data_IF_964212082235
#
_entry.id   IF_964212082235
#
_cell.length_a   1.000
_cell.length_b   1.000
_cell.length_c   1.000
_cell.angle_alpha   90.00
_cell.angle_beta   90.00
_cell.angle_gamma   90.00
#
_symmetry.space_group_name_H-M   'P 1'
#
loop_
_entity.id
_entity.type
_entity.pdbx_description
1 polymer ?
#
# COMPACT_ATOMS: atom_id res chain seq x y z
N UNK A 1 -8.12 12.83 -0.80
CA UNK A 1 -8.47 12.22 0.39
C UNK A 1 -10.00 12.98 1.11
N UNK A 2 -10.16 14.18 1.07
CA UNK A 2 -11.81 15.16 1.25
C UNK A 2 -12.62 13.97 0.63
N UNK A 3 -12.97 13.72 -0.77
CA UNK A 3 -13.71 12.76 -1.16
C UNK A 3 -14.06 11.53 -0.27
N UNK A 4 -12.92 11.06 0.63
CA UNK A 4 -12.89 9.63 0.65
C UNK A 4 -12.84 9.76 2.57
N UNK A 5 -12.76 10.96 3.12
CA UNK A 5 -12.67 10.96 5.00
C UNK A 5 -13.31 12.37 5.16
N UNK A 6 -13.19 12.89 3.98
CA UNK A 6 -14.21 14.51 4.37
C UNK A 6 -15.50 14.36 4.74
N UNK A 7 -15.90 15.50 5.21
CA UNK A 7 -17.84 16.47 5.11
C UNK A 7 -18.30 15.75 3.83
N UNK A 8 -19.01 15.16 3.10
CA UNK A 8 -19.55 14.36 2.00
C UNK A 8 -18.89 13.40 1.40
N UNK A 9 -18.08 12.73 2.16
CA UNK A 9 -17.26 11.59 1.37
C UNK A 9 -18.00 10.44 0.66
N UNK A 10 -17.57 9.83 -0.47
CA UNK A 10 -18.69 9.47 -0.80
C UNK A 10 -18.40 7.49 -0.33
N UNK A 11 -19.28 6.72 -0.38
CA UNK A 11 -19.14 5.72 0.59
C UNK A 11 -18.75 4.45 -0.67
N UNK A 12 -17.13 4.00 -0.35
CA UNK A 12 -16.72 3.02 -1.07
C UNK A 12 -17.21 1.62 -1.29
N UNK A 13 -17.90 1.55 -0.01
CA UNK A 13 -18.17 0.28 0.64
C UNK A 13 -19.76 -0.47 -0.05
N UNK A 14 -20.26 0.44 -1.17
CA UNK A 14 -21.12 0.29 -2.43
C UNK A 14 -20.22 -0.31 -3.60
N UNK A 15 -19.10 -0.03 -3.86
CA UNK A 15 -18.16 -1.39 -4.70
C UNK A 15 -18.52 -2.82 -4.04
N UNK A 16 -18.43 -2.98 -3.18
CA UNK A 16 -18.57 -4.55 -2.28
C UNK A 16 -19.91 -5.07 -2.61
N UNK A 17 -21.22 -4.30 -2.33
CA UNK A 17 -22.27 -4.98 -2.78
C UNK A 17 -22.56 -5.08 -4.14
N UNK A 18 -23.10 -6.22 -4.44
CA UNK A 18 -23.36 -6.48 -5.73
C UNK A 18 -24.57 -6.31 -6.03
N UNK A 19 -25.37 -5.04 -7.19
CA UNK A 19 -26.83 -5.20 -7.25
C UNK A 19 -27.83 -6.24 -7.38
N UNK A 20 -28.36 -6.24 -6.51
CA UNK A 20 -29.27 -6.92 -6.30
C UNK A 20 -30.07 -7.49 -7.86
N UNK A 21 -30.64 -8.56 -8.64
CA UNK A 21 -31.42 -8.45 -9.59
C UNK A 21 -32.03 -7.49 -9.35
N UNK A 22 -32.58 -6.47 -10.43
CA UNK A 22 -33.30 -5.81 -10.80
C UNK A 22 -34.50 -6.63 -10.97
N UNK A 23 -35.54 -6.60 -10.07
CA UNK A 23 -36.74 -7.28 -10.37
C UNK A 23 -37.24 -6.87 -11.60
N UNK A 24 -37.45 -7.22 -12.96
CA UNK A 24 -37.69 -7.12 -14.40
C UNK A 24 -39.22 -6.92 -13.70
N UNK A 25 -40.36 -5.70 -13.40
CA UNK A 25 -41.68 -5.63 -13.77
C UNK A 25 -41.82 -6.41 -15.10
N UNK A 26 -42.79 -6.29 -15.38
CA UNK A 26 -43.63 -7.19 -16.05
C UNK A 26 -43.34 -6.52 -17.68
N UNK A 27 -42.90 -7.91 -18.35
CA UNK A 27 -42.40 -7.50 -20.01
C UNK A 27 -43.27 -7.09 -20.60
N UNK A 28 -42.99 -5.66 -20.72
CA UNK A 28 -43.78 -4.88 -22.24
C UNK A 28 -42.55 -4.77 -23.57
N UNK A 29 -43.80 -6.07 -24.50
CA UNK A 29 -42.48 -6.39 -25.68
C UNK A 29 -43.08 -5.09 -26.62
N UNK A 30 -41.78 -4.58 -26.94
CA UNK A 30 -40.90 -3.86 -27.51
C UNK A 30 -40.26 -3.63 -28.22
N UNK A 31 -39.78 -4.14 -29.43
CA UNK A 31 -38.99 -4.19 -30.56
C UNK A 31 -38.14 -2.43 -30.51
N UNK A 32 -37.39 -1.94 -30.28
CA UNK A 32 -36.50 -0.68 -29.98
C UNK A 32 -35.08 -1.19 -30.38
N UNK A 33 -34.27 -0.84 -31.48
CA UNK A 33 -32.99 -1.01 -31.96
C UNK A 33 -32.07 0.75 -31.31
N UNK A 34 -30.95 0.49 -30.72
CA UNK A 34 -30.42 1.24 -30.76
C UNK A 34 -29.82 2.75 -29.59
N UNK A 35 -29.04 1.97 -28.66
CA UNK A 35 -27.96 3.09 -27.92
C UNK A 35 -29.14 4.36 -26.93
N UNK A 36 -28.56 3.87 -25.79
CA UNK A 36 -29.05 4.97 -24.66
C UNK A 36 -28.42 4.28 -23.23
N UNK A 37 -27.56 4.46 -22.96
CA UNK A 37 -27.23 4.30 -21.44
C UNK A 37 -25.46 4.55 -21.33
N UNK A 38 -25.49 5.97 -21.68
CA UNK A 38 -24.21 6.11 -21.15
C UNK A 38 -23.81 7.74 -20.08
N UNK A 39 -24.93 7.39 -19.33
CA UNK A 39 -24.95 8.75 -18.32
C UNK A 39 -25.08 7.96 -16.58
N UNK A 40 -23.30 8.44 -16.07
CA UNK A 40 -23.48 8.04 -14.78
C UNK A 40 -23.78 6.30 -13.98
N UNK A 41 -22.45 5.55 -14.41
CA UNK A 41 -22.43 4.65 -13.43
C UNK A 41 -21.57 4.60 -12.28
N UNK A 42 -22.43 5.35 -11.22
CA UNK A 42 -22.01 5.39 -9.95
C UNK A 42 -20.77 4.60 -9.11
N UNK A 43 -20.99 3.78 -9.22
CA UNK A 43 -19.93 2.90 -9.35
C UNK A 43 -18.78 2.86 -10.07
N UNK A 44 -18.41 3.30 -11.80
CA UNK A 44 -17.70 3.74 -12.71
C UNK A 44 -16.99 4.90 -11.93
N UNK A 45 -17.36 6.04 -11.50
CA UNK A 45 -17.05 7.26 -10.12
C UNK A 45 -16.37 6.39 -8.85
N UNK A 46 -16.80 5.74 -8.28
CA UNK A 46 -16.26 5.51 -6.85
C UNK A 46 -14.77 4.69 -7.32
N UNK A 47 -14.93 3.50 -8.66
CA UNK A 47 -13.65 3.30 -8.48
C UNK A 47 -12.73 4.36 -9.27
N UNK A 48 -13.35 5.65 -9.92
CA UNK A 48 -12.21 6.55 -10.58
C UNK A 48 -11.96 7.17 -9.15
N UNK A 49 -12.28 7.68 -8.34
CA UNK A 49 -11.92 8.23 -6.88
C UNK A 49 -10.94 7.41 -6.15
N UNK A 50 -11.30 5.97 -6.14
CA UNK A 50 -10.23 5.21 -5.76
C UNK A 50 -8.87 4.86 -6.66
N UNK A 51 -9.19 4.99 -7.40
CA UNK A 51 -7.94 4.97 -8.75
C UNK A 51 -7.35 5.94 -8.12
N UNK A 52 -7.57 7.38 -8.48
CA UNK A 52 -6.54 8.41 -8.19
C UNK A 52 -6.28 8.72 -7.00
N UNK A 53 -6.96 8.11 -5.80
CA UNK A 53 -6.26 8.13 -4.48
C UNK A 53 -5.25 7.07 -4.29
N UNK A 54 -5.14 6.28 -4.56
CA UNK A 54 -4.20 5.04 -4.72
C UNK A 54 -3.19 5.34 -5.56
N UNK A 55 -3.14 5.76 -6.84
CA UNK A 55 -2.00 6.26 -7.48
C UNK A 55 -1.60 7.79 -7.09
N UNK A 56 -2.34 8.61 -6.84
CA UNK A 56 -1.89 9.56 -5.76
C UNK A 56 -0.88 9.75 -4.70
N UNK A 57 -1.29 8.77 -4.02
CA UNK A 57 -0.52 8.57 -2.67
C UNK A 57 0.99 7.48 -2.76
N UNK A 58 0.91 6.77 -3.69
CA UNK A 58 2.06 6.02 -4.02
C UNK A 58 2.92 6.76 -4.95
N UNK A 59 2.54 7.90 -6.19
CA UNK A 59 3.20 8.63 -6.43
C UNK A 59 3.80 9.76 -5.42
N UNK A 60 2.85 10.43 -4.78
CA UNK A 60 3.56 11.25 -3.29
C UNK A 60 4.73 10.45 -2.77
N UNK A 61 4.21 9.58 -2.58
CA UNK A 61 5.37 8.51 -1.51
C UNK A 61 6.79 8.63 -2.29
N UNK A 62 6.39 7.83 -4.33
CA UNK A 62 7.59 7.79 -4.60
C UNK A 62 8.73 9.02 -5.06
N UNK A 63 7.84 10.22 -4.34
CA UNK A 63 8.68 11.35 -4.95
C UNK A 63 9.29 11.76 -3.46
N UNK A 64 9.71 10.92 -2.51
CA UNK A 64 10.50 11.13 -1.12
C UNK A 64 11.40 10.06 -1.21
N UNK A 65 12.51 10.87 -1.42
CA UNK A 65 14.11 10.98 -1.67
C UNK A 65 14.43 12.01 -1.43
N UNK A 66 14.37 12.42 0.11
CA UNK A 66 15.58 13.43 0.72
C UNK A 66 17.14 13.33 0.82
N UNK A 67 17.90 14.14 0.42
CA UNK A 67 18.81 13.98 0.29
C UNK A 67 20.02 13.57 2.33
N UNK A 68 19.13 14.60 3.47
CA UNK A 68 18.96 14.82 4.62
C UNK A 68 18.48 13.90 5.31
N UNK A 69 18.57 14.27 6.43
CA UNK A 69 17.21 13.57 7.70
C UNK A 69 16.81 12.01 7.78
N UNK A 70 16.00 11.74 8.78
CA UNK A 70 15.87 10.38 9.19
C UNK A 70 15.68 9.42 7.49
N UNK A 71 15.13 9.58 6.71
CA UNK A 71 14.68 9.22 5.90
C UNK A 71 15.65 9.62 4.62
N UNK A 72 16.55 9.96 4.90
CA UNK A 72 18.02 10.43 3.41
C UNK A 72 18.51 9.57 3.11
N UNK A 73 19.11 9.24 2.11
CA UNK A 73 19.99 8.49 1.74
C UNK A 73 21.45 8.67 1.80
N UNK A 74 21.65 8.93 2.87
CA UNK A 74 23.29 8.93 3.26
C UNK A 74 23.29 8.08 4.68
N UNK A 75 24.66 7.97 4.97
CA UNK A 75 25.28 7.16 6.11
C UNK A 75 24.87 7.49 7.33
N UNK A 76 23.95 8.69 7.27
CA UNK A 76 23.70 8.81 9.01
C UNK A 76 22.28 8.57 8.91
N UNK A 77 22.02 8.65 8.11
CA UNK A 77 20.05 8.16 8.06
C UNK A 77 19.62 6.76 8.65
N UNK A 78 18.33 6.89 9.42
CA UNK A 78 17.98 5.59 10.11
C UNK A 78 17.70 4.39 8.74
N UNK A 79 17.01 5.15 7.42
CA UNK A 79 16.75 3.60 6.52
C UNK A 79 18.22 3.22 5.88
N UNK A 80 19.30 4.11 6.46
CA UNK A 80 20.59 3.76 6.01
C UNK A 80 20.85 2.36 6.74
N UNK A 81 20.62 2.49 7.90
CA UNK A 81 21.32 1.25 8.83
C UNK A 81 20.33 0.27 9.23
N UNK A 82 18.94 0.42 8.93
CA UNK A 82 18.30 -0.23 8.82
C UNK A 82 18.46 -1.62 7.71
N UNK A 83 18.95 -1.08 6.88
CA UNK A 83 19.19 -2.23 5.15
C UNK A 83 20.41 -2.60 5.82
N UNK A 84 21.31 -2.59 6.78
CA UNK A 84 22.49 -3.01 7.17
C UNK A 84 22.49 -4.79 7.91
N UNK A 85 23.34 -5.53 7.61
CA UNK A 85 23.09 -6.82 8.73
C UNK A 85 23.56 -6.34 10.36
N UNK A 86 23.32 -7.29 10.97
CA UNK A 86 23.57 -6.99 12.38
C UNK A 86 22.59 -6.61 13.03
N UNK A 87 21.40 -6.10 12.48
CA UNK A 87 20.60 -4.60 13.35
C UNK A 87 19.77 -5.93 14.34
N UNK A 88 19.23 -4.91 15.59
CA UNK A 88 18.16 -6.08 15.93
C UNK A 88 16.91 -4.84 16.07
N UNK A 89 16.04 -5.20 15.63
CA UNK A 89 14.83 -4.59 15.74
C UNK A 89 13.91 -4.88 16.64
N UNK A 90 13.37 -3.72 17.57
CA UNK A 90 12.09 -4.20 18.31
C UNK A 90 11.69 -5.22 18.11
N UNK A 91 10.71 -6.08 19.34
CA UNK A 91 10.06 -6.89 19.21
C UNK A 91 8.77 -6.75 18.59
N UNK A 92 8.09 -7.06 17.87
CA UNK A 92 6.63 -7.18 16.99
C UNK A 92 7.20 -5.70 15.59
N UNK A 93 8.15 -5.64 15.60
CA UNK A 93 8.22 -4.46 14.75
C UNK A 93 8.20 -5.43 12.80
N UNK A 94 8.08 -6.40 12.62
CA UNK A 94 7.95 -6.93 11.92
C UNK A 94 6.33 -7.76 11.34
N UNK A 95 5.62 -7.48 9.92
CA UNK A 95 4.84 -8.61 10.10
C UNK A 95 5.24 -9.75 9.88
N UNK A 96 4.92 -11.10 10.33
CA UNK A 96 5.16 -12.31 9.99
C UNK A 96 5.16 -12.61 8.43
N UNK A 97 4.72 -12.11 7.46
CA UNK A 97 5.16 -12.72 6.50
C UNK A 97 6.56 -11.61 5.87
N UNK A 98 7.09 -10.56 6.50
CA UNK A 98 8.23 -10.09 6.58
C UNK A 98 9.62 -10.69 7.36
N UNK A 99 8.81 -11.46 8.42
CA UNK A 99 9.99 -12.43 9.41
C UNK A 99 10.34 -13.27 8.31
N UNK A 100 9.25 -14.00 7.74
CA UNK A 100 9.73 -15.10 6.65
C UNK A 100 10.79 -15.19 5.39
N UNK A 101 10.92 -13.84 5.45
CA UNK A 101 11.61 -13.03 4.59
C UNK A 101 12.60 -12.65 4.47
N UNK A 102 13.41 -12.26 6.09
CA UNK A 102 14.40 -11.60 6.68
C UNK A 102 15.14 -12.89 7.27
N UNK A 103 16.82 -13.02 7.35
CA UNK A 103 17.30 -14.18 8.03
C UNK A 103 17.91 -13.30 9.27
N UNK A 104 17.66 -13.62 10.13
CA UNK A 104 18.16 -13.31 11.43
C UNK A 104 19.34 -14.68 12.71
N UNK A 105 19.93 -13.99 13.07
CA UNK A 105 21.26 -14.84 14.10
C UNK A 105 20.21 -15.24 15.52
N UNK A 106 21.55 -16.22 16.41
CA UNK A 106 20.88 -16.68 17.11
C UNK A 106 20.80 -15.39 18.47
N UNK A 107 20.88 -13.79 18.16
CA UNK A 107 20.72 -12.93 19.01
C UNK A 107 19.17 -12.29 18.29
N UNK A 108 18.73 -12.67 17.17
CA UNK A 108 17.60 -12.04 16.81
C UNK A 108 17.97 -10.46 15.86
N UNK A 109 19.35 -10.39 15.49
CA UNK A 109 19.97 -9.58 14.26
C UNK A 109 19.87 -10.13 12.75
N UNK A 110 19.05 -8.87 11.94
CA UNK A 110 19.17 -9.51 10.51
C UNK A 110 20.70 -10.08 10.10
N UNK A 111 20.82 -10.86 9.44
CA UNK A 111 21.65 -11.13 8.26
C UNK A 111 21.45 -11.27 7.39
N UNK A 112 22.35 -11.64 6.19
CA UNK A 112 22.18 -11.25 4.74
C UNK A 112 21.32 -10.58 3.82
N UNK A 113 21.40 -9.60 4.47
CA UNK A 113 20.31 -8.39 3.77
C UNK A 113 20.85 -7.93 2.33
N UNK A 114 20.42 -8.75 1.78
CA UNK A 114 20.55 -8.08 0.40
C UNK A 114 19.97 -7.32 -0.58
N UNK A 115 19.74 -6.82 -1.93
CA UNK A 115 18.73 -5.33 -2.67
C UNK A 115 17.03 -6.00 -2.19
N UNK A 116 16.50 -7.49 -2.32
CA UNK A 116 15.50 -7.63 -1.93
C UNK A 116 14.71 -7.32 -0.31
N UNK A 117 15.76 -7.62 0.63
CA UNK A 117 15.71 -7.80 1.73
C UNK A 117 15.68 -6.39 1.93
N UNK A 118 16.25 -5.51 1.73
CA UNK A 118 16.14 -3.79 1.82
C UNK A 118 14.96 -3.63 1.02
N UNK A 119 14.86 -4.11 -0.12
CA UNK A 119 13.59 -3.33 -0.26
C UNK A 119 12.48 -3.49 0.67
N UNK A 120 12.47 -5.07 0.92
CA UNK A 120 10.86 -5.42 1.87
C UNK A 120 11.42 -4.61 3.21
N UNK A 121 12.41 -4.33 4.08
CA UNK A 121 12.30 -3.18 4.75
C UNK A 121 12.41 -1.58 4.71
N UNK A 122 12.38 -0.83 3.35
CA UNK A 122 12.00 -0.13 2.39
C UNK A 122 10.34 0.19 2.54
N UNK A 123 9.86 -1.17 1.91
CA UNK A 123 8.47 -0.72 1.91
C UNK A 123 7.66 -0.69 2.66
N UNK A 124 8.43 -1.94 3.69
CA UNK A 124 8.07 -1.76 5.03
C UNK A 124 7.74 -0.93 5.95
N UNK A 125 8.59 -0.36 5.86
CA UNK A 125 8.31 1.15 6.88
C UNK A 125 7.96 2.18 6.40
N UNK A 126 8.31 2.19 4.95
CA UNK A 126 6.76 3.88 4.15
C UNK A 126 5.31 3.43 4.32
N UNK A 127 5.11 2.42 3.66
CA UNK A 127 3.62 1.87 3.45
C UNK A 127 3.19 0.72 4.62
N UNK A 128 4.08 -0.51 5.02
CA UNK A 128 3.22 -1.13 6.47
C UNK A 128 3.35 -0.43 7.35
N UNK A 129 4.03 -0.12 8.17
CA UNK A 129 3.73 0.74 9.31
C UNK A 129 3.41 1.91 9.10
N UNK A 130 4.29 2.80 8.41
CA UNK A 130 3.73 4.24 8.37
C UNK A 130 2.68 4.73 7.96
N UNK A 131 2.03 3.86 6.86
CA UNK A 131 1.11 4.64 6.03
C UNK A 131 -0.33 3.24 6.43
N UNK A 132 0.31 2.52 6.58
CA UNK A 132 -1.25 1.30 6.66
C UNK A 132 -1.52 1.33 8.38
N UNK A 133 -0.90 0.87 9.61
CA UNK A 133 -0.36 0.56 10.81
C UNK A 133 -0.91 1.85 11.32
N UNK A 134 0.21 2.70 10.92
CA UNK A 134 -0.14 4.41 11.79
C UNK A 134 -2.06 5.27 10.87
N UNK A 135 -1.49 5.48 9.47
CA UNK A 135 -1.96 6.48 9.43
C UNK A 135 -3.28 5.96 9.07
N UNK A 136 -3.61 4.89 8.47
CA UNK A 136 -4.94 4.50 7.81
C UNK A 136 -5.59 3.70 9.02
N UNK A 137 -5.10 2.65 9.91
CA UNK A 137 -6.09 2.05 10.54
C UNK A 137 -6.26 2.67 12.04
N UNK A 138 -5.08 3.83 12.93
CA UNK A 138 -5.46 4.38 13.78
C UNK A 138 -5.24 5.95 13.45
N UNK A 139 -5.93 6.34 12.65
CA UNK A 139 -5.53 8.10 12.38
C UNK A 139 -6.04 8.99 13.31
N UNK A 140 -7.41 8.75 14.64
CA UNK A 140 -6.85 9.43 15.61
C UNK A 140 -5.85 9.42 16.95
N UNK A 141 -5.76 7.85 16.73
CA UNK A 141 -4.41 7.42 17.76
C UNK A 141 -3.13 8.36 18.13
N UNK A 142 -2.83 9.02 16.40
CA UNK A 142 -1.53 9.46 15.83
C UNK A 142 -1.87 10.68 15.68
N UNK A 143 -3.24 11.81 15.78
CA UNK A 143 -3.31 12.72 15.60
C UNK A 143 -3.37 13.59 14.08
N UNK A 144 -4.00 12.31 13.17
CA UNK A 144 -3.95 12.60 11.84
C UNK A 144 -5.76 13.03 11.80
N UNK A 145 -6.72 12.97 12.84
CA UNK A 145 -8.05 13.58 12.99
C UNK A 145 -8.08 14.44 14.58
N UNK A 146 -8.09 15.45 14.62
CA UNK A 146 -8.92 15.63 16.01
C UNK A 146 -10.69 15.07 16.52
N UNK A 147 -11.35 14.63 15.74
CA UNK A 147 -12.27 14.40 15.47
C UNK A 147 -12.83 12.94 15.18
N UNK A 148 -13.55 11.99 15.86
CA UNK A 148 -13.65 10.68 15.56
C UNK A 148 -14.21 10.73 14.30
N UNK A 149 -13.48 9.76 13.63
CA UNK A 149 -13.74 9.17 12.47
C UNK A 149 -15.71 9.19 12.11
N UNK A 150 -16.15 9.14 11.09
CA UNK A 150 -17.80 8.89 10.21
C UNK A 150 -17.65 7.55 10.20
N UNK A 151 -18.63 6.52 10.26
CA UNK A 151 -18.49 4.98 10.03
C UNK A 151 -17.96 4.81 8.13
N UNK A 152 -18.48 5.85 7.31
CA UNK A 152 -18.02 6.19 6.19
C UNK A 152 -16.63 6.54 6.26
N UNK A 153 -15.85 7.16 6.96
CA UNK A 153 -14.60 7.43 6.80
C UNK A 153 -13.61 6.34 6.97
N UNK A 154 -14.23 5.38 7.77
CA UNK A 154 -14.06 4.04 8.79
C UNK A 154 -13.71 3.51 7.55
N UNK A 155 -14.92 2.71 7.27
CA UNK A 155 -15.08 2.17 6.42
C UNK A 155 -14.12 2.03 5.01
N UNK A 156 -14.32 3.02 4.65
CA UNK A 156 -13.39 3.70 3.09
C UNK A 156 -11.82 3.67 3.23
N UNK A 157 -11.29 4.50 4.39
CA UNK A 157 -10.31 3.67 5.37
C UNK A 157 -9.99 2.27 4.97
N UNK A 158 -10.75 1.10 5.26
CA UNK A 158 -10.36 0.12 5.68
C UNK A 158 -10.72 -0.67 3.94
N UNK A 159 -11.00 -0.19 3.09
CA UNK A 159 -11.18 -0.29 1.45
C UNK A 159 -9.98 0.19 1.37
N UNK A 160 -8.68 1.10 1.17
CA UNK A 160 -7.71 1.92 0.78
C UNK A 160 -6.53 1.18 1.22
N UNK A 161 -6.50 0.69 3.06
CA UNK A 161 -5.93 -0.35 3.98
C UNK A 161 -5.67 -1.43 2.94
N UNK A 162 -6.52 -2.34 2.74
CA UNK A 162 -6.95 -3.47 1.96
C UNK A 162 -6.29 -3.03 0.14
N UNK A 163 -6.74 -2.37 -0.20
CA UNK A 163 -5.80 -1.96 -1.69
C UNK A 163 -4.61 -1.82 -1.66
N UNK A 164 -3.93 -1.16 -0.16
CA UNK A 164 -2.65 -0.58 -0.63
C UNK A 164 -1.84 -1.97 0.45
N UNK A 165 -2.44 -2.63 1.15
CA UNK A 165 -1.85 -3.68 1.68
C UNK A 165 -1.62 -4.97 0.31
N UNK A 166 -2.75 -4.68 -0.75
CA UNK A 166 -2.64 -5.99 -1.68
C UNK A 166 -1.24 -5.75 -2.45
N UNK A 167 -1.09 -3.98 -2.80
CA UNK A 167 -0.32 -3.82 -3.30
C UNK A 167 1.08 -3.75 -2.61
N UNK A 168 1.26 -4.06 -1.29
CA UNK A 168 2.64 -4.30 -0.40
C UNK A 168 2.99 -5.46 -0.77
N UNK A 169 2.00 -6.58 -0.34
CA UNK A 169 2.21 -7.82 -0.33
C UNK A 169 2.80 -8.38 -2.03
N UNK A 170 2.33 -7.45 -3.06
CA UNK A 170 2.68 -7.85 -4.60
C UNK A 170 4.24 -7.31 -4.93
N UNK A 171 4.44 -5.91 -4.29
CA UNK A 171 5.76 -5.39 -4.50
C UNK A 171 6.53 -6.18 -3.81
N UNK A 172 6.45 -6.58 -2.61
CA UNK A 172 7.47 -7.25 -2.05
C UNK A 172 7.95 -8.66 -2.11
N UNK A 173 8.01 -9.23 -3.30
CA UNK A 173 8.07 -10.26 -4.14
C UNK A 173 8.93 -9.87 -5.69
N UNK A 174 9.51 -10.72 -6.31
CA UNK A 174 9.75 -10.60 -7.52
C UNK A 174 8.67 -10.63 -8.48
N UNK A 175 8.73 -10.80 -9.44
CA UNK A 175 7.40 -10.20 -10.69
C UNK A 175 7.45 -11.77 -10.68
N UNK A 176 5.91 -12.21 -11.00
CA UNK A 176 6.09 -13.63 -10.99
C UNK A 176 5.93 -14.33 -9.53
N UNK A 177 6.25 -14.36 -9.41
CA UNK A 177 6.16 -14.65 -7.63
C UNK A 177 4.84 -14.19 -7.51
N UNK A 178 4.18 -15.68 -6.27
CA UNK A 178 3.06 -15.71 -5.83
C UNK A 178 3.33 -13.86 -4.58
N UNK A 179 1.98 -13.62 -5.08
CA UNK A 179 1.88 -12.71 -3.67
C UNK A 179 2.02 -12.80 -2.37
N UNK A 180 2.59 -12.59 -0.97
CA UNK A 180 2.99 -12.76 -0.23
C UNK A 180 1.09 -12.74 0.62
N UNK A 181 0.89 -13.80 1.31
CA UNK A 181 -0.66 -14.49 1.81
C UNK A 181 -0.63 -13.00 2.85
N UNK A 182 -2.10 -12.66 3.03
CA UNK A 182 -2.53 -12.14 4.05
C UNK A 182 -1.50 -12.03 5.68
N UNK A 183 -1.39 -11.04 5.89
CA UNK A 183 -0.59 -11.35 7.51
C UNK A 183 -1.84 -11.39 8.90
N UNK A 184 -1.49 -12.12 9.50
CA UNK A 184 -2.51 -12.47 10.70
C UNK A 184 -2.80 -11.35 11.43
N UNK A 185 -2.08 -10.13 11.94
CA UNK A 185 -1.69 -9.41 12.99
C UNK A 185 -2.78 -7.69 12.43
N UNK A 186 -2.99 -8.15 10.69
CA UNK A 186 -3.67 -6.83 10.17
C UNK A 186 -4.96 -7.00 9.37
N UNK A 187 -4.85 -8.48 9.73
CA UNK A 187 -6.32 -9.21 9.02
C UNK A 187 -7.62 -9.36 9.70
N UNK A 188 -7.78 -8.61 11.11
CA UNK A 188 -9.25 -7.78 11.41
C UNK A 188 -9.71 -6.89 10.97
N UNK A 189 -8.32 -5.65 10.51
CA UNK A 189 -8.85 -4.26 9.94
C UNK A 189 -8.80 -4.03 8.68
N UNK A 190 -8.39 -5.00 7.68
CA UNK A 190 -9.05 -5.03 6.61
C UNK A 190 -9.84 -6.24 6.23
N UNK A 191 -10.41 -6.05 4.31
CA UNK A 191 -11.35 -6.68 4.14
C UNK A 191 -10.30 -8.13 3.53
N UNK A 192 -10.98 -9.42 3.27
CA UNK A 192 -10.39 -10.21 2.67
C UNK A 192 -10.19 -10.43 1.49
N UNK A 193 -9.06 -10.98 0.32
CA UNK A 193 -9.05 -10.88 -0.87
C UNK A 193 -10.03 -11.36 -1.85
N UNK A 194 -10.45 -12.76 -1.50
CA UNK A 194 -11.86 -12.85 -1.66
C UNK A 194 -12.88 -11.40 -2.01
N UNK A 195 -12.94 -11.04 -0.85
CA UNK A 195 -14.45 -9.97 -0.87
C UNK A 195 -13.34 -8.62 -1.20
N UNK A 196 -12.85 -8.58 -1.67
CA UNK A 196 -11.79 -7.30 -2.46
C UNK A 196 -12.07 -7.55 -3.94
N UNK A 197 -12.16 -9.02 -4.17
CA UNK A 197 -11.56 -9.25 -5.84
C UNK A 197 -12.22 -8.72 -6.75
N UNK A 198 -13.95 -7.94 -6.71
CA UNK A 198 -14.18 -7.53 -7.92
C UNK A 198 -13.82 -5.89 -8.26
N UNK A 199 -12.88 -5.47 -6.80
CA UNK A 199 -12.13 -3.82 -6.92
C UNK A 199 -10.83 -4.14 -7.33
N UNK A 200 -10.34 -5.40 -6.64
CA UNK A 200 -8.98 -5.89 -7.38
C UNK A 200 -8.92 -5.85 -8.72
N UNK A 201 -10.25 -6.88 -9.36
CA UNK A 201 -10.03 -7.07 -10.80
C UNK A 201 -9.92 -6.01 -11.94
N UNK A 202 -11.10 -4.56 -11.19
CA UNK A 202 -11.02 -3.26 -11.75
C UNK A 202 -9.58 -2.10 -11.96
N UNK A 203 -8.71 -2.62 -10.73
CA UNK A 203 -7.98 -1.58 -10.01
C UNK A 203 -6.60 -2.51 -10.58
N UNK A 204 -6.78 -3.62 -11.80
CA UNK A 204 -5.66 -4.05 -11.92
C UNK A 204 -4.67 -2.88 -12.85
N UNK A 205 -5.06 -2.25 -13.86
CA UNK A 205 -3.82 -0.90 -14.28
C UNK A 205 -3.24 -0.13 -13.12
N UNK A 206 -3.84 0.02 -12.16
CA UNK A 206 -3.76 1.25 -11.23
C UNK A 206 -2.50 0.28 -10.06
N UNK A 207 -3.00 -1.08 -9.96
CA UNK A 207 -1.63 -1.78 -9.40
C UNK A 207 -0.74 -2.25 -10.30
N UNK A 208 -0.37 -2.20 -11.24
CA UNK A 208 0.57 -2.35 -12.47
C UNK A 208 1.66 -0.98 -12.97
N UNK A 209 0.55 0.12 -12.69
CA UNK A 209 1.89 1.51 -12.35
C UNK A 209 2.34 1.58 -11.43
N UNK A 210 1.46 1.37 -10.31
CA UNK A 210 1.85 1.81 -9.01
C UNK A 210 2.77 0.52 -8.57
N UNK A 211 2.56 0.00 -8.95
CA UNK A 211 3.94 -1.83 -8.39
C UNK A 211 5.27 -1.09 -9.68
N UNK A 212 4.95 -1.25 -10.21
CA UNK A 212 6.01 -0.47 -11.47
C UNK A 212 7.01 0.78 -10.87
N UNK A 213 6.50 1.77 -9.99
CA UNK A 213 6.47 3.30 -9.62
C UNK A 213 7.59 2.59 -8.18
N UNK A 214 6.71 1.79 -7.05
CA UNK A 214 7.33 1.15 -6.28
C UNK A 214 8.85 0.70 -6.66
N UNK A 215 8.63 0.02 -7.06
CA UNK A 215 9.80 -0.99 -7.98
C UNK A 215 10.92 -0.34 -8.39
N UNK A 216 11.19 0.75 -9.08
CA UNK A 216 11.64 1.95 -9.49
C UNK A 216 12.10 2.57 -8.74
N UNK A 217 11.70 3.28 -7.63
CA UNK A 217 11.97 4.41 -6.81
C UNK A 217 12.70 3.24 -5.68
N UNK A 218 12.40 2.20 -5.15
CA UNK A 218 12.88 1.21 -3.91
C UNK A 218 14.42 0.85 -4.50
N UNK A 219 14.15 0.49 -5.53
CA UNK A 219 15.73 0.12 -6.25
C UNK A 219 16.63 1.22 -6.25
N UNK A 220 16.24 2.39 -6.99
CA UNK A 220 16.82 3.58 -7.10
C UNK A 220 17.53 4.32 -5.54
N UNK A 221 16.31 4.16 -4.62
CA UNK A 221 16.59 4.47 -3.27
C UNK A 221 18.12 3.08 -2.33
N UNK A 222 17.66 2.06 -2.91
CA UNK A 222 19.04 0.93 -2.11
C UNK A 222 20.20 1.87 -2.81
N UNK A 223 19.91 1.53 -4.29
CA UNK A 223 21.85 1.70 -4.81
C UNK A 223 21.60 3.32 -4.13
N UNK A 224 21.32 4.52 -3.98
CA UNK A 224 22.08 5.30 -3.59
C UNK A 224 22.51 5.41 -1.88
N UNK A 225 21.45 4.50 -1.55
CA UNK A 225 22.01 4.19 0.23
C UNK A 225 23.43 2.93 0.00
N UNK A 226 23.33 1.97 -1.15
CA UNK A 226 24.84 1.42 -1.19
C UNK A 226 26.04 2.33 -1.98
N UNK A 227 25.56 3.06 -2.80
CA UNK A 227 26.56 3.97 -2.86
C UNK A 227 27.01 4.88 -1.89
N UNK A 228 26.31 5.53 -1.05
CA UNK A 228 26.54 6.23 0.22
C UNK A 228 27.43 5.23 1.18
N UNK A 229 27.10 4.15 1.12
CA UNK A 229 28.19 3.05 2.12
C UNK A 229 29.55 2.88 1.64
N UNK A 230 29.71 3.12 0.58
CA UNK A 230 31.00 2.98 -0.51
C UNK A 230 31.95 3.73 -0.50
N UNK A 231 31.50 5.04 -0.12
CA UNK A 231 32.56 5.97 -0.77
C UNK A 231 33.50 6.53 0.39
N UNK A 232 33.56 5.86 1.73
CA UNK A 232 34.97 6.11 2.37
C UNK A 232 36.09 5.54 2.43
N UNK A 233 36.13 4.29 1.55
CA UNK A 233 37.39 3.21 1.29
C UNK A 233 38.22 3.82 0.46
N UNK A 234 38.39 5.29 -0.12
CA UNK A 234 39.53 5.60 -1.22
C UNK A 234 40.00 6.93 -0.52
N UNK A 235 40.22 7.37 1.14
CA UNK A 235 40.65 8.24 1.01
C UNK A 235 41.80 8.15 2.41
N UNK A 236 42.89 6.95 1.79
CA UNK A 236 43.99 7.24 2.85
C UNK A 236 45.13 6.29 1.88
N UNK A 237 46.00 7.28 1.30
CA UNK A 237 47.50 6.85 0.67
C UNK A 237 48.28 8.36 0.55
#
# INVERSE_FOLDING_TARGET
MQDIIGPGAQDLSQLLYAPGPQQDGPRGRGRGRGGGGGRDDPRGQLIQILQYVIENLIYHMTEIMPKSGVLGTHKKAAVFEMIKSGKRFPDGYFWQIELDRLEFDGNGRTVNVGNLEAFILLVGIFLSRSFITTLLMKPVDYGLSNETLSDTAERNLKILASCLLFLVRRVSVRRESPMLPMPGEVARYVFADEEMRPIHLRLRRTYEYCENLLREWGSEYIKRLRQAGTTTTTTTT
#
